data_IF_261668634872
#
_entry.id   IF_261668634872
#
_cell.length_a   1.000
_cell.length_b   1.000
_cell.length_c   1.000
_cell.angle_alpha   90.00
_cell.angle_beta   90.00
_cell.angle_gamma   90.00
#
_symmetry.space_group_name_H-M   'P 1'
#
loop_
_entity.id
_entity.type
_entity.pdbx_description
1 polymer ?
#
# COMPACT_ATOMS: atom_id res chain seq x y z
N UNK A 1 24.02 9.45 21.54
CA UNK A 1 22.93 8.27 21.22
C UNK A 1 23.27 8.50 19.27
N UNK A 2 23.87 7.53 18.81
CA UNK A 2 23.62 7.43 17.33
C UNK A 2 22.91 6.30 16.81
N UNK A 3 21.89 6.32 16.13
CA UNK A 3 21.15 5.07 15.88
C UNK A 3 20.31 4.41 16.76
N UNK A 4 18.91 4.94 16.77
CA UNK A 4 17.92 4.24 17.48
C UNK A 4 17.51 3.02 16.76
N UNK A 5 17.00 1.83 17.66
CA UNK A 5 16.04 0.99 17.04
C UNK A 5 14.79 0.42 17.71
N UNK A 6 14.26 -0.18 17.30
CA UNK A 6 12.68 -0.41 18.19
C UNK A 6 13.14 -1.28 19.49
N UNK A 7 14.88 -1.49 19.99
CA UNK A 7 14.84 -2.24 20.75
C UNK A 7 15.31 -1.06 21.73
N UNK A 8 15.72 -0.09 21.48
CA UNK A 8 15.85 1.44 22.44
C UNK A 8 14.46 1.79 22.85
N UNK A 9 13.55 0.99 22.46
CA UNK A 9 11.75 1.83 23.77
C UNK A 9 11.87 1.37 24.78
N UNK A 10 12.02 2.23 25.77
CA UNK A 10 11.51 1.80 27.14
C UNK A 10 11.79 2.71 28.33
N UNK A 11 11.49 2.30 29.30
CA UNK A 11 12.05 3.30 30.50
C UNK A 11 13.45 3.89 30.57
N UNK A 12 13.73 4.66 30.85
CA UNK A 12 15.29 5.26 31.10
C UNK A 12 15.14 6.01 32.11
N UNK A 13 16.36 5.66 33.21
CA UNK A 13 16.38 6.59 34.31
C UNK A 13 17.95 7.28 34.60
N UNK A 14 17.93 8.65 35.03
CA UNK A 14 18.95 9.13 34.85
C UNK A 14 19.13 9.16 36.41
N UNK A 15 20.46 9.12 36.80
CA UNK A 15 20.80 9.27 38.55
C UNK A 15 22.06 9.91 38.52
N UNK A 16 22.21 10.95 39.78
CA UNK A 16 23.00 11.80 40.25
C UNK A 16 23.44 11.17 41.49
N UNK A 17 24.56 11.02 42.16
CA UNK A 17 25.27 10.60 43.03
C UNK A 17 26.11 11.33 43.53
N UNK A 18 26.20 12.29 44.81
CA UNK A 18 27.29 12.84 45.34
C UNK A 18 27.93 11.71 45.89
N UNK A 19 29.72 12.21 45.71
CA UNK A 19 30.79 11.60 46.49
C UNK A 19 30.79 11.71 48.18
N UNK A 20 31.52 11.38 48.75
CA UNK A 20 32.46 11.72 50.25
C UNK A 20 32.61 12.97 50.48
N UNK A 21 31.76 13.47 51.64
CA UNK A 21 31.44 12.81 53.01
C UNK A 21 29.92 12.78 52.59
N UNK A 22 29.23 12.93 51.98
CA UNK A 22 28.17 13.33 51.82
C UNK A 22 27.55 12.31 50.80
N UNK A 23 26.60 11.04 51.35
CA UNK A 23 26.29 10.14 50.01
C UNK A 23 24.75 10.66 49.46
N UNK A 24 24.45 11.42 48.94
CA UNK A 24 22.87 11.46 48.37
C UNK A 24 23.19 11.38 46.65
N UNK A 25 21.60 10.66 46.58
CA UNK A 25 21.32 10.64 44.95
C UNK A 25 19.77 11.15 44.87
N UNK A 26 19.90 11.75 43.49
CA UNK A 26 18.51 11.87 43.04
C UNK A 26 18.66 11.52 41.10
N UNK A 27 17.32 10.80 41.33
CA UNK A 27 16.93 10.49 40.20
C UNK A 27 15.42 10.58 39.64
N UNK A 28 15.51 10.64 38.20
CA UNK A 28 14.40 10.73 37.56
C UNK A 28 14.35 9.34 36.28
N UNK A 29 12.89 9.42 35.78
CA UNK A 29 12.58 8.21 34.79
C UNK A 29 12.11 9.14 33.76
N UNK A 30 12.25 8.52 32.38
CA UNK A 30 11.36 9.03 31.21
C UNK A 30 11.43 7.71 30.51
N UNK A 31 10.38 7.72 29.77
CA UNK A 31 9.61 6.59 28.83
C UNK A 31 10.51 7.09 27.45
N UNK A 32 11.33 6.61 26.52
CA UNK A 32 11.23 6.61 25.39
C UNK A 32 10.60 5.91 24.11
N UNK A 33 9.91 6.27 23.28
CA UNK A 33 9.12 5.97 22.56
C UNK A 33 9.96 5.89 20.78
N UNK A 34 9.74 4.76 20.00
CA UNK A 34 10.34 5.23 18.84
C UNK A 34 9.36 4.59 17.43
N UNK A 35 9.34 6.01 17.05
CA UNK A 35 8.67 5.80 15.69
C UNK A 35 9.52 5.13 14.16
N UNK A 36 8.91 4.04 13.57
CA UNK A 36 9.54 3.95 12.41
C UNK A 36 8.20 4.50 11.08
N UNK A 37 8.71 5.38 10.51
CA UNK A 37 7.86 5.96 9.71
C UNK A 37 8.08 5.25 7.83
N UNK A 38 6.90 5.19 7.46
CA UNK A 38 7.24 4.30 6.10
C UNK A 38 7.95 5.00 5.12
N UNK A 39 8.95 4.43 4.40
CA UNK A 39 9.97 4.82 3.62
C UNK A 39 9.26 5.33 2.16
N UNK A 40 8.59 4.54 1.76
CA UNK A 40 7.42 3.88 0.66
C UNK A 40 6.19 4.66 0.85
N UNK A 41 5.45 4.55 -0.57
CA UNK A 41 4.09 4.72 -0.57
C UNK A 41 3.03 3.54 -0.13
N UNK A 42 2.29 3.36 0.33
CA UNK A 42 1.09 1.98 0.49
C UNK A 42 1.16 1.31 -1.13
N UNK A 43 1.20 0.18 -1.02
CA UNK A 43 0.52 -0.30 -2.51
C UNK A 43 -0.65 -0.90 -2.65
N UNK A 44 -1.41 -0.80 -3.62
CA UNK A 44 -2.58 -0.81 -4.17
C UNK A 44 -2.49 -2.36 -5.35
N UNK A 45 -2.94 -3.24 -5.27
CA UNK A 45 -3.28 -4.77 -5.60
C UNK A 45 -4.62 -4.91 -5.84
N UNK A 46 -4.81 -5.84 -6.63
CA UNK A 46 -6.40 -6.58 -7.06
C UNK A 46 -6.29 -5.56 -8.98
N UNK A 47 -6.34 -4.59 -8.81
CA UNK A 47 -6.42 -3.71 -9.96
C UNK A 47 -5.98 -4.40 -11.08
N UNK A 48 -4.56 -5.30 -11.14
CA UNK A 48 -4.71 -5.62 -12.41
C UNK A 48 -5.43 -6.09 -14.01
N UNK A 49 -6.53 -7.22 -13.12
CA UNK A 49 -6.92 -7.35 -14.16
C UNK A 49 -8.32 -6.81 -14.27
N UNK A 50 -8.74 -6.84 -15.78
CA UNK A 50 -9.83 -5.95 -16.03
C UNK A 50 -10.92 -6.55 -15.37
N UNK A 51 -11.80 -5.56 -14.67
CA UNK A 51 -12.97 -5.74 -14.13
C UNK A 51 -14.24 -5.68 -14.99
N UNK A 52 -15.35 -6.08 -15.27
CA UNK A 52 -16.61 -5.98 -16.06
C UNK A 52 -17.14 -4.85 -15.30
N UNK A 53 -18.19 -4.16 -16.04
CA UNK A 53 -19.27 -3.72 -15.29
C UNK A 53 -19.93 -4.79 -14.65
N UNK A 54 -20.33 -4.22 -13.54
CA UNK A 54 -21.61 -4.98 -12.98
C UNK A 54 -21.07 -6.25 -11.69
N UNK A 55 -19.37 -6.37 -11.75
CA UNK A 55 -19.31 -7.21 -10.56
C UNK A 55 -18.54 -5.60 -9.33
N UNK A 56 -18.32 -6.71 -8.40
CA UNK A 56 -17.55 -5.18 -7.54
C UNK A 56 -16.11 -5.18 -7.51
N UNK A 57 -15.23 -4.20 -7.57
CA UNK A 57 -14.08 -4.41 -7.41
C UNK A 57 -13.53 -4.31 -6.30
N UNK A 58 -12.60 -5.79 -6.42
CA UNK A 58 -11.99 -5.78 -4.95
C UNK A 58 -10.40 -5.62 -5.29
N UNK A 59 -9.80 -4.68 -4.10
CA UNK A 59 -8.93 -4.21 -4.02
C UNK A 59 -8.26 -4.19 -3.01
N UNK A 60 -7.15 -4.66 -2.50
CA UNK A 60 -6.21 -4.07 -1.00
C UNK A 60 -5.37 -2.92 -1.24
N UNK A 61 -4.85 -2.39 -0.25
CA UNK A 61 -4.05 -1.56 -0.05
C UNK A 61 -3.01 -2.21 1.64
N UNK A 62 -1.74 -1.77 1.05
CA UNK A 62 -0.95 -2.70 1.96
C UNK A 62 -0.06 -1.22 2.46
N UNK A 63 0.40 -0.82 3.75
CA UNK A 63 1.18 -0.14 4.37
C UNK A 63 3.05 -0.96 3.99
N UNK A 64 3.62 0.61 3.69
CA UNK A 64 5.20 -0.31 3.68
C UNK A 64 5.22 -0.42 5.42
N UNK A 65 6.26 -1.11 5.63
CA UNK A 65 6.59 -1.33 7.51
C UNK A 65 6.74 -0.54 8.05
N UNK A 66 6.64 -0.27 9.10
CA UNK A 66 6.55 0.85 10.08
C UNK A 66 6.11 0.56 11.54
N UNK A 67 6.89 1.35 12.82
CA UNK A 67 5.92 1.40 13.86
C UNK A 67 5.80 2.68 14.03
N UNK A 68 4.95 2.73 15.02
CA UNK A 68 3.84 2.17 15.10
C UNK A 68 3.13 1.56 13.76
N UNK A 69 1.69 0.48 14.04
CA UNK A 69 1.35 0.22 12.12
C UNK A 69 0.48 1.84 11.95
N UNK A 70 0.07 1.82 10.38
CA UNK A 70 0.05 2.96 9.95
C UNK A 70 -1.95 2.45 10.08
N UNK A 71 -2.84 3.88 10.47
CA UNK A 71 -4.02 3.47 10.19
C UNK A 71 -3.84 3.87 8.48
N UNK A 72 -4.96 3.08 7.66
CA UNK A 72 -4.96 2.97 6.33
C UNK A 72 -6.68 3.31 6.00
N UNK A 73 -6.55 4.32 4.70
CA UNK A 73 -7.99 4.84 4.83
C UNK A 73 -8.17 4.79 3.18
N UNK A 74 -9.00 4.69 2.64
CA UNK A 74 -9.50 4.69 1.51
C UNK A 74 -10.68 5.68 0.91
N UNK A 75 -9.83 6.65 -0.03
CA UNK A 75 -11.04 7.50 -1.25
C UNK A 75 -10.81 7.30 -2.53
N UNK A 76 -11.80 7.30 -2.67
CA UNK A 76 -12.73 7.08 -3.85
C UNK A 76 -13.00 7.68 -4.45
N UNK A 77 -12.88 8.51 -6.00
CA UNK A 77 -13.12 9.42 -6.54
C UNK A 77 -13.30 10.91 -5.89
N UNK A 78 -12.14 11.24 -4.79
CA UNK A 78 -12.07 12.04 -4.01
C UNK A 78 -12.70 12.22 -2.52
N UNK A 79 -13.40 11.14 -2.43
CA UNK A 79 -14.38 11.12 -1.08
C UNK A 79 -13.79 10.02 -0.45
N UNK A 80 -13.71 10.31 0.96
CA UNK A 80 -13.37 9.25 1.92
C UNK A 80 -14.75 8.74 2.08
N UNK A 81 -14.11 7.06 1.85
CA UNK A 81 -14.96 5.87 2.32
C UNK A 81 -14.93 5.69 4.09
N UNK A 82 -16.34 6.04 4.39
CA UNK A 82 -16.26 6.00 5.99
C UNK A 82 -17.75 4.37 6.39
N UNK A 83 -18.67 4.13 4.76
CA UNK A 83 -19.15 2.92 5.26
C UNK A 83 -18.29 1.82 5.41
N UNK A 84 -18.36 0.80 6.66
CA UNK A 84 -17.89 -0.22 6.66
C UNK A 84 -18.14 -1.47 5.99
N UNK A 85 -19.46 -1.45 5.43
CA UNK A 85 -19.81 -2.33 4.53
C UNK A 85 -19.01 -2.58 2.91
N UNK A 86 -18.00 -1.69 2.89
CA UNK A 86 -16.97 -1.62 1.48
C UNK A 86 -15.67 -1.70 1.87
N UNK A 87 -15.66 -1.67 3.30
CA UNK A 87 -13.86 -2.37 3.69
C UNK A 87 -13.39 -3.29 4.42
N UNK A 88 -12.84 -4.28 4.47
CA UNK A 88 -12.37 -5.40 5.01
C UNK A 88 -11.00 -5.22 5.46
N UNK A 89 -11.51 -4.97 6.86
CA UNK A 89 -10.23 -4.75 7.88
C UNK A 89 -9.38 -6.09 7.89
N UNK A 90 -8.05 -6.41 7.23
CA UNK A 90 -7.00 -7.10 7.77
C UNK A 90 -5.98 -7.33 9.54
N UNK A 91 -6.43 -6.15 9.37
CA UNK A 91 -5.05 -5.43 10.54
C UNK A 91 -4.20 -5.44 9.95
N UNK A 92 -3.17 -5.01 10.95
CA UNK A 92 -1.63 -4.85 11.47
C UNK A 92 -1.23 -6.50 11.71
N UNK A 93 -0.09 -6.63 10.38
CA UNK A 93 0.88 -8.18 10.28
C UNK A 93 2.20 -7.63 10.93
N UNK A 94 2.77 -8.86 11.91
CA UNK A 94 4.07 -8.52 12.41
C UNK A 94 4.75 -8.29 11.12
N UNK A 95 6.27 -7.83 10.72
CA UNK A 95 6.83 -7.52 9.45
C UNK A 95 8.08 -8.24 10.07
N UNK A 96 9.72 -7.56 9.14
CA UNK A 96 10.88 -7.79 9.66
C UNK A 96 11.33 -6.84 10.69
N UNK A 97 12.43 -7.62 11.77
CA UNK A 97 12.02 -6.48 12.78
C UNK A 97 11.65 -5.81 13.90
N UNK A 98 10.41 -6.43 14.10
CA UNK A 98 9.38 -5.68 15.16
C UNK A 98 8.44 -4.69 14.18
N UNK A 99 8.64 -4.83 12.85
CA UNK A 99 7.64 -3.46 12.79
C UNK A 99 6.45 -4.32 11.61
N UNK A 100 5.43 -3.82 11.78
CA UNK A 100 4.04 -4.01 11.14
C UNK A 100 3.91 -3.32 9.80
N UNK A 101 2.69 -4.48 9.02
CA UNK A 101 2.38 -3.65 7.90
C UNK A 101 0.90 -4.12 7.91
N UNK A 102 -0.07 -2.69 7.63
CA UNK A 102 -1.33 -2.77 7.78
C UNK A 102 -1.72 -3.16 6.61
N UNK A 103 -3.24 -3.67 6.57
CA UNK A 103 -3.67 -4.11 5.37
C UNK A 103 -5.33 -3.41 5.55
N UNK A 104 -6.36 -2.63 4.33
CA UNK A 104 -7.38 -2.61 4.27
C UNK A 104 -7.73 -2.63 2.80
N UNK A 105 -8.88 -3.75 2.68
CA UNK A 105 -9.63 -4.24 1.38
C UNK A 105 -10.61 -2.68 1.11
N UNK A 106 -11.07 -2.82 -0.01
CA UNK A 106 -12.12 -2.02 -0.38
C UNK A 106 -12.65 -3.26 -1.65
N UNK A 107 -14.11 -3.42 -1.39
CA UNK A 107 -15.15 -4.00 -1.81
C UNK A 107 -16.41 -2.59 -2.26
N UNK A 108 -15.95 -2.20 -3.87
CA UNK A 108 -16.72 -0.97 -3.98
C UNK A 108 -17.78 -1.07 -5.40
N UNK A 109 -18.84 -0.58 -5.79
CA UNK A 109 -19.66 -0.89 -6.93
C UNK A 109 -18.41 -0.55 -7.66
N UNK A 110 -18.54 -1.01 -8.60
CA UNK A 110 -17.48 -0.80 -10.53
C UNK A 110 -18.23 0.46 -10.94
N UNK A 111 -17.41 1.36 -11.92
CA UNK A 111 -18.04 2.10 -12.50
C UNK A 111 -16.64 2.45 -13.35
N UNK A 112 -17.24 3.20 -15.05
CA UNK A 112 -16.32 3.00 -16.19
C UNK A 112 -15.16 3.17 -16.00
N UNK A 113 -14.80 3.81 -15.03
CA UNK A 113 -13.51 5.01 -14.20
C UNK A 113 -13.57 5.47 -13.18
N UNK A 114 -12.75 5.27 -12.25
CA UNK A 114 -12.50 5.58 -10.49
C UNK A 114 -11.38 5.94 -10.17
N UNK A 115 -11.35 6.73 -9.51
CA UNK A 115 -9.93 6.98 -8.95
C UNK A 115 -9.93 6.58 -7.28
N UNK A 116 -9.00 5.69 -7.63
CA UNK A 116 -8.54 5.12 -5.76
C UNK A 116 -7.61 5.70 -5.26
N UNK A 117 -8.00 6.44 -3.75
CA UNK A 117 -6.82 6.58 -3.66
C UNK A 117 -6.23 6.01 -2.03
N UNK A 118 -5.61 5.45 -1.78
CA UNK A 118 -5.16 4.97 -0.59
C UNK A 118 -4.02 5.86 0.45
N UNK A 119 -4.35 6.22 1.22
CA UNK A 119 -3.67 6.79 2.36
C UNK A 119 -3.34 6.07 4.03
N UNK A 120 -1.95 6.34 4.14
CA UNK A 120 -1.35 5.39 5.68
C UNK A 120 -0.53 6.64 5.96
N UNK A 121 -1.45 6.56 7.32
CA UNK A 121 -0.99 7.76 8.58
C UNK A 121 -0.52 7.37 9.69
N UNK A 122 0.53 7.51 10.59
CA UNK A 122 0.97 7.55 11.37
C UNK A 122 1.15 9.22 12.48
N UNK A 123 0.40 9.57 12.99
CA UNK A 123 0.63 10.59 13.94
C UNK A 123 0.17 12.01 12.72
N UNK A 124 1.06 12.75 12.62
CA UNK A 124 1.25 13.93 12.04
C UNK A 124 1.77 13.33 10.10
N UNK A 125 2.21 11.93 10.10
CA UNK A 125 3.42 11.47 9.21
C UNK A 125 2.05 10.58 7.98
N UNK A 126 2.46 11.19 6.99
CA UNK A 126 1.13 10.87 6.02
C UNK A 126 1.95 9.99 4.68
N UNK A 127 1.47 9.09 4.14
CA UNK A 127 2.53 8.59 2.57
C UNK A 127 0.45 8.39 1.99
N UNK A 128 0.68 8.41 0.96
CA UNK A 128 -0.73 8.27 -0.25
C UNK A 128 -0.26 7.71 -1.54
N UNK A 129 -0.97 6.47 -2.01
CA UNK A 129 -0.91 6.19 -3.21
C UNK A 129 -2.16 5.88 -4.31
N UNK A 130 -2.18 6.61 -5.37
CA UNK A 130 -3.02 6.66 -6.51
C UNK A 130 -3.06 5.98 -7.57
N UNK A 131 -4.25 5.24 -7.58
CA UNK A 131 -4.30 4.60 -8.83
C UNK A 131 -6.00 5.07 -9.70
N UNK A 132 -5.68 4.83 -11.38
CA UNK A 132 -6.39 5.07 -11.79
C UNK A 132 -7.34 3.82 -12.68
N UNK A 133 -8.26 3.28 -12.53
CA UNK A 133 -8.49 2.18 -12.66
C UNK A 133 -10.28 2.52 -13.91
N UNK A 134 -9.54 1.73 -15.77
CA UNK A 134 -10.60 1.89 -16.45
C UNK A 134 -11.12 0.39 -16.61
N UNK A 135 -11.98 0.18 -17.27
CA UNK A 135 -12.94 -0.76 -17.62
C UNK A 135 -12.64 -1.04 -18.96
N UNK A 136 -12.22 -2.12 -18.85
CA UNK A 136 -11.59 -3.13 -20.91
C UNK A 136 -13.08 -2.75 -21.50
N UNK A 137 -13.23 -2.12 -22.36
CA UNK A 137 -13.99 -1.57 -23.27
C UNK A 137 -13.82 -3.09 -24.44
N UNK A 138 -13.18 -3.88 -24.45
CA UNK A 138 -12.81 -4.75 -25.52
C UNK A 138 -12.86 -6.60 -25.26
N UNK A 139 -14.81 -6.79 -25.81
CA UNK A 139 -14.38 -7.64 -26.36
C UNK A 139 -15.93 -7.63 -27.73
N UNK A 140 -15.62 -6.39 -28.50
CA UNK A 140 -15.77 -6.58 -30.10
C UNK A 140 -15.10 -7.21 -30.63
N UNK A 141 -16.11 -8.47 -31.17
CA UNK A 141 -15.53 -8.97 -31.81
C UNK A 141 -14.54 -8.62 -32.62
N UNK A 142 -13.11 -9.21 -32.79
CA UNK A 142 -12.27 -9.17 -33.99
C UNK A 142 -12.59 -9.92 -35.04
N UNK A 143 -13.27 -9.20 -36.06
CA UNK A 143 -13.91 -9.91 -37.52
C UNK A 143 -12.48 -9.99 -37.76
N UNK A 144 -12.08 -11.94 -37.88
CA UNK A 144 -11.41 -12.60 -38.30
C UNK A 144 -10.70 -11.98 -40.19
N UNK A 145 -10.47 -11.43 -39.84
CA UNK A 145 -9.89 -10.96 -41.52
C UNK A 145 -9.59 -12.34 -41.94
N UNK A 146 -10.17 -13.10 -42.13
CA UNK A 146 -9.99 -14.06 -43.60
C UNK A 146 -9.93 -12.87 -44.72
N UNK A 147 -7.90 -12.79 -44.84
CA UNK A 147 -7.71 -12.60 -46.28
C UNK A 147 -7.37 -13.89 -47.16
N UNK A 148 -7.64 -13.49 -47.76
CA UNK A 148 -8.37 -15.40 -48.46
C UNK A 148 -6.64 -14.49 -49.29
N UNK A 149 -5.73 -14.51 -49.12
CA UNK A 149 -4.50 -14.69 -50.20
C UNK A 149 -4.77 -15.59 -51.51
N UNK A 150 -5.40 -15.11 -52.59
CA UNK A 150 -5.37 -16.15 -53.29
C UNK A 150 -4.01 -15.96 -54.13
N UNK A 151 -3.23 -17.17 -53.73
CA UNK A 151 -2.19 -17.38 -54.21
C UNK A 151 -2.26 -17.42 -56.04
N UNK A 152 -2.20 -16.51 -56.94
CA UNK A 152 -2.11 -16.92 -58.17
C UNK A 152 -0.62 -17.04 -58.53
N UNK A 153 0.01 -18.13 -58.91
CA UNK A 153 0.74 -18.81 -59.30
C UNK A 153 2.01 -17.76 -60.64
N UNK A 154 2.62 -17.38 -60.01
CA UNK A 154 3.89 -16.86 -61.15
C UNK A 154 4.74 -18.23 -61.33
N UNK A 155 4.49 -18.88 -62.16
CA UNK A 155 5.72 -19.60 -62.61
C UNK A 155 6.64 -18.65 -63.70
N UNK A 156 8.10 -18.69 -62.73
CA UNK A 156 8.93 -18.09 -63.86
C UNK A 156 9.49 -18.94 -64.05
N UNK A 157 9.82 -19.29 -65.14
CA UNK A 157 10.77 -20.38 -66.47
C UNK A 157 12.13 -19.46 -66.41
N UNK A 158 13.39 -19.84 -66.21
CA UNK A 158 14.55 -19.42 -66.48
C UNK A 158 14.90 -19.89 -68.12
N UNK A 159 14.74 -18.80 -68.78
CA UNK A 159 15.70 -18.99 -70.26
C UNK A 159 16.97 -18.81 -69.96
N UNK A 160 18.05 -19.35 -70.55
CA UNK A 160 19.51 -19.49 -70.43
C UNK A 160 19.88 -19.75 -68.89
#
# INVERSE_FOLDING_TARGET
MRELTLKSRGLYRCEVSEEAPSFHSAQSEAFMEVYYFPRETPRITGHERAYQLKEPLDVNCSSAKSFPAPDLQWVVDGQKITDRSWLIAFGAKPASQGLLVSTLGLRAPTKQRMKLKCVATIGSHRRERTVIIEVSSSSWNKPFSLLIIIALKIVCVKIS
#
